data_IF_560927470594
#
_entry.id   IF_560927470594
#
_cell.length_a   1.000
_cell.length_b   1.000
_cell.length_c   1.000
_cell.angle_alpha   90.00
_cell.angle_beta   90.00
_cell.angle_gamma   90.00
#
_symmetry.space_group_name_H-M   'P 1'
#
loop_
_entity.id
_entity.type
_entity.pdbx_description
1 polymer ?
#
# COMPACT_ATOMS: atom_id res chain seq x y z
N UNK A 1 5.97 9.62 16.59
CA UNK A 1 4.94 9.36 17.67
C UNK A 1 5.67 8.46 18.20
N UNK A 2 5.91 8.98 19.41
CA UNK A 2 6.30 7.85 20.16
C UNK A 2 4.69 6.67 20.93
N UNK A 3 5.56 5.15 20.78
CA UNK A 3 4.21 3.65 21.12
C UNK A 3 3.78 3.50 19.56
N UNK A 4 4.28 3.81 18.87
CA UNK A 4 4.37 2.84 17.56
C UNK A 4 4.27 1.71 17.26
N UNK A 5 4.99 1.08 18.15
CA UNK A 5 5.01 -0.75 18.39
C UNK A 5 3.93 -1.24 19.30
N UNK A 6 3.13 -0.28 19.22
CA UNK A 6 1.99 -1.23 19.95
C UNK A 6 0.50 -0.94 18.27
N UNK A 7 0.76 0.15 17.59
CA UNK A 7 0.11 0.21 16.61
C UNK A 7 0.66 -0.47 15.54
N UNK A 8 1.65 -0.22 15.00
CA UNK A 8 2.61 -1.60 13.42
C UNK A 8 2.84 -2.53 14.50
N UNK A 9 2.44 -3.48 13.54
CA UNK A 9 2.67 -4.93 13.90
C UNK A 9 3.86 -5.50 13.12
N UNK A 10 4.01 -5.05 11.69
CA UNK A 10 5.20 -5.26 11.13
C UNK A 10 4.66 -4.38 9.78
N UNK A 11 6.12 -4.09 9.04
CA UNK A 11 6.31 -3.41 7.41
C UNK A 11 6.86 -4.71 6.30
N UNK A 12 6.76 -4.63 5.84
CA UNK A 12 7.85 -5.55 4.58
C UNK A 12 7.74 -4.49 3.14
N UNK A 13 9.18 -4.42 2.76
CA UNK A 13 9.45 -3.78 1.66
C UNK A 13 10.25 -4.62 0.61
N UNK A 14 9.25 -5.32 -0.45
CA UNK A 14 9.29 -6.37 -0.83
C UNK A 14 10.11 -5.82 -2.06
N UNK A 15 11.22 -4.90 -2.46
CA UNK A 15 11.52 -3.77 -3.81
C UNK A 15 11.88 -4.80 -4.94
N UNK A 16 12.53 -6.20 -4.44
CA UNK A 16 13.00 -6.82 -5.91
C UNK A 16 11.70 -7.81 -6.23
N UNK A 17 11.64 -8.22 -7.66
CA UNK A 17 10.72 -9.12 -8.15
C UNK A 17 11.02 -10.59 -7.07
N UNK A 18 12.10 -11.16 -7.41
CA UNK A 18 12.10 -12.42 -6.22
C UNK A 18 11.73 -12.80 -4.56
N UNK A 19 12.12 -11.29 -3.63
CA UNK A 19 11.49 -10.99 -2.96
C UNK A 19 9.98 -10.83 -3.03
N UNK A 20 9.14 -10.26 -3.50
CA UNK A 20 8.08 -10.14 -3.98
C UNK A 20 7.44 -11.62 -4.12
N UNK A 21 8.39 -12.56 -5.21
CA UNK A 21 7.48 -14.15 -5.42
C UNK A 21 7.35 -14.71 -4.07
N UNK A 22 8.75 -14.96 -3.19
CA UNK A 22 8.73 -14.90 -2.25
C UNK A 22 7.74 -14.58 -1.58
N UNK A 23 7.32 -13.42 -0.69
CA UNK A 23 6.13 -13.08 -0.36
C UNK A 23 4.79 -13.32 -0.86
N UNK A 24 4.94 -13.58 -2.17
CA UNK A 24 3.32 -14.05 -2.70
C UNK A 24 3.13 -15.41 -2.74
N UNK A 25 4.31 -16.17 -2.49
CA UNK A 25 4.16 -17.25 -2.72
C UNK A 25 4.41 -17.71 -4.11
N UNK A 26 3.90 -17.14 -4.98
CA UNK A 26 3.95 -17.31 -6.44
C UNK A 26 4.51 -16.10 -7.28
N UNK A 27 4.58 -16.42 -8.39
CA UNK A 27 4.87 -15.23 -9.63
C UNK A 27 3.00 -14.55 -10.25
N UNK A 28 3.05 -13.34 -9.86
CA UNK A 28 2.14 -12.83 -10.59
C UNK A 28 2.45 -12.51 -11.53
N UNK A 29 0.68 -12.90 -12.33
CA UNK A 29 0.96 -12.37 -13.69
C UNK A 29 1.45 -10.76 -13.91
N UNK A 30 1.10 -9.79 -13.41
CA UNK A 30 1.88 -8.38 -12.69
C UNK A 30 2.04 -8.18 -12.01
N UNK A 31 3.46 -7.77 -11.61
CA UNK A 31 4.25 -7.09 -10.46
C UNK A 31 3.21 -5.84 -10.16
N UNK A 32 2.97 -4.94 -10.57
CA UNK A 32 2.20 -3.76 -10.24
C UNK A 32 1.01 -3.46 -10.99
N UNK A 33 -0.03 -4.41 -10.42
CA UNK A 33 -1.56 -4.61 -10.85
C UNK A 33 -2.66 -4.60 -9.85
N UNK A 34 -3.50 -3.85 -9.57
CA UNK A 34 -5.08 -4.08 -9.02
C UNK A 34 -4.79 -5.53 -8.42
N UNK A 35 -4.88 -6.62 -8.75
CA UNK A 35 -4.68 -7.81 -8.47
C UNK A 35 -3.82 -8.48 -7.62
N UNK A 36 -3.05 -7.95 -7.66
CA UNK A 36 -1.57 -8.20 -6.91
C UNK A 36 -1.62 -7.37 -5.81
N UNK A 37 -2.14 -6.25 -5.47
CA UNK A 37 -2.22 -5.26 -4.38
C UNK A 37 -3.44 -5.88 -3.86
N UNK A 38 -4.23 -6.45 -4.01
CA UNK A 38 -5.12 -6.93 -3.41
C UNK A 38 -4.60 -8.54 -2.77
N UNK A 39 -4.35 -9.40 -3.37
CA UNK A 39 -4.12 -10.59 -2.87
C UNK A 39 -2.64 -10.43 -1.54
N UNK A 40 -1.33 -9.28 -2.15
CA UNK A 40 -0.69 -9.11 -0.97
C UNK A 40 -1.44 -8.30 0.64
N UNK A 41 -2.91 -7.52 0.20
CA UNK A 41 -3.28 -7.38 1.71
C UNK A 41 -3.73 -7.70 2.06
N UNK A 42 -4.57 -9.16 1.38
CA UNK A 42 -4.89 -10.31 2.07
C UNK A 42 -3.47 -10.68 2.99
N UNK A 43 -2.60 -11.25 2.32
CA UNK A 43 -1.25 -11.81 3.02
C UNK A 43 -0.46 -11.14 4.32
N UNK A 44 -0.57 -9.47 4.51
CA UNK A 44 -0.62 -8.59 4.99
C UNK A 44 -1.56 -8.71 6.31
N UNK A 45 -2.79 -9.11 5.90
CA UNK A 45 -3.76 -9.11 6.95
C UNK A 45 -3.91 -10.46 7.69
N UNK A 46 -3.70 -11.76 7.14
CA UNK A 46 -3.33 -12.97 7.73
C UNK A 46 -2.12 -13.00 8.40
N UNK A 47 -1.14 -12.37 8.02
CA UNK A 47 0.30 -12.11 8.77
C UNK A 47 -0.42 -11.30 10.39
N UNK A 48 -0.93 -10.77 10.10
CA UNK A 48 -1.45 -9.36 11.14
C UNK A 48 -2.21 -10.20 11.96
N UNK A 49 -2.83 -11.29 11.75
CA UNK A 49 -3.95 -11.91 12.93
C UNK A 49 -3.13 -12.83 13.19
N UNK A 50 -1.61 -13.51 13.05
CA UNK A 50 -0.89 -14.63 13.38
C UNK A 50 0.39 -14.50 14.38
N UNK A 51 0.12 -12.42 14.26
CA UNK A 51 0.75 -12.19 15.54
C UNK A 51 0.19 -11.33 16.23
N UNK A 52 -0.45 -10.96 16.22
CA UNK A 52 -1.40 -9.73 17.02
C UNK A 52 -1.90 -10.42 18.60
N UNK A 53 -2.31 -9.45 19.13
CA UNK A 53 -2.72 -10.55 20.80
C UNK A 53 -4.42 -10.58 20.05
N UNK A 54 -5.06 -12.08 20.97
CA UNK A 54 -6.13 -12.29 20.88
C UNK A 54 -7.18 -10.90 21.16
N UNK A 55 -8.01 -10.78 20.41
CA UNK A 55 -9.24 -9.71 20.75
C UNK A 55 -8.43 -8.47 19.93
N UNK A 56 -7.12 -8.05 19.40
CA UNK A 56 -6.94 -6.95 18.92
C UNK A 56 -7.53 -6.63 17.40
N UNK A 57 -8.00 -5.11 16.72
CA UNK A 57 -8.41 -5.53 15.48
C UNK A 57 -7.00 -5.09 14.79
N UNK A 58 -7.35 -5.98 13.57
CA UNK A 58 -6.21 -6.08 12.35
C UNK A 58 -6.53 -5.76 10.98
N UNK A 59 -5.33 -4.72 10.36
CA UNK A 59 -5.14 -4.34 9.47
C UNK A 59 -4.13 -4.68 8.69
N UNK A 60 -4.66 -5.41 7.17
CA UNK A 60 -3.16 -5.49 6.24
C UNK A 60 -3.55 -4.47 4.97
N UNK A 61 -2.05 -3.53 4.91
CA UNK A 61 -2.53 -2.85 4.37
C UNK A 61 -1.01 -3.09 3.08
N UNK A 62 -1.53 -3.11 1.82
CA UNK A 62 -0.45 -2.44 0.42
C UNK A 62 -0.43 -1.49 -0.10
N UNK A 63 0.78 -0.95 -0.53
CA UNK A 63 1.25 -0.20 -1.71
C UNK A 63 2.03 -0.75 -2.70
N UNK A 64 1.87 -0.49 -3.96
CA UNK A 64 2.49 -0.99 -5.45
C UNK A 64 2.40 0.03 -6.34
N UNK A 65 3.28 0.26 -7.44
CA UNK A 65 2.79 1.36 -7.80
C UNK A 65 4.37 1.23 -8.82
N UNK A 66 4.02 2.16 -10.00
CA UNK A 66 5.39 2.66 -10.85
C UNK A 66 5.14 4.37 -10.56
N UNK A 67 5.78 5.09 -10.23
CA UNK A 67 5.92 6.37 -9.84
C UNK A 67 7.01 6.80 -11.09
N UNK A 68 6.83 8.07 -11.16
CA UNK A 68 8.46 8.52 -11.79
C UNK A 68 9.77 7.96 -11.55
N UNK A 69 10.32 7.98 -12.61
CA UNK A 69 12.08 7.22 -12.22
C UNK A 69 13.08 8.79 -12.89
N UNK A 70 14.19 8.49 -12.82
CA UNK A 70 15.54 9.30 -13.58
C UNK A 70 15.28 8.59 -14.77
N UNK A 71 15.08 7.83 -15.39
CA UNK A 71 14.92 7.01 -16.97
C UNK A 71 13.11 7.55 -17.23
N UNK A 72 12.95 8.05 -18.22
CA UNK A 72 10.99 8.17 -18.27
C UNK A 72 10.54 6.81 -18.98
N UNK A 73 9.33 6.33 -18.04
CA UNK A 73 8.52 5.07 -18.19
C UNK A 73 7.23 5.76 -19.35
N UNK A 74 7.46 4.56 -20.46
CA UNK A 74 6.73 4.28 -21.29
C UNK A 74 5.26 4.51 -20.88
N UNK A 75 4.89 3.68 -19.67
CA UNK A 75 3.58 3.29 -19.09
C UNK A 75 3.37 4.33 -18.12
N UNK A 76 2.45 4.38 -17.95
CA UNK A 76 1.65 5.46 -16.84
C UNK A 76 2.08 6.03 -15.08
N UNK A 77 2.41 6.65 -14.73
CA UNK A 77 2.55 7.15 -13.26
C UNK A 77 1.16 6.39 -12.69
N UNK A 78 1.41 5.39 -12.19
CA UNK A 78 0.24 4.43 -11.81
C UNK A 78 0.84 3.38 -10.55
N UNK A 79 -0.52 3.87 -8.93
CA UNK A 79 -0.25 2.82 -8.31
C UNK A 79 -1.58 2.26 -7.82
N UNK A 80 -1.24 1.00 -6.59
CA UNK A 80 -2.50 0.48 -6.37
C UNK A 80 -1.92 0.41 -4.80
N UNK A 81 -3.38 0.72 -4.16
CA UNK A 81 -3.30 0.84 -2.85
C UNK A 81 -4.57 -0.58 -2.26
N UNK A 82 -4.33 -1.19 -1.56
CA UNK A 82 -5.05 -2.06 -0.69
C UNK A 82 -5.21 -2.13 0.65
N UNK A 83 -6.26 -2.09 1.32
CA UNK A 83 -6.81 -2.43 2.67
C UNK A 83 -7.28 -3.21 2.90
N UNK A 84 -7.09 -4.51 3.77
CA UNK A 84 -7.78 -5.73 4.09
C UNK A 84 -8.39 -5.67 5.74
N UNK A 85 -9.42 -5.41 6.17
CA UNK A 85 -9.65 -5.77 7.42
C UNK A 85 -10.87 -7.15 7.81
N UNK A 86 -11.32 -7.38 8.87
CA UNK A 86 -12.00 -8.88 9.14
C UNK A 86 -13.01 -8.59 7.48
N UNK A 87 -14.16 -7.67 7.80
CA UNK A 87 -14.90 -7.64 6.50
C UNK A 87 -15.34 -6.92 5.53
N UNK A 88 -13.92 -6.42 5.36
CA UNK A 88 -13.93 -5.42 3.74
C UNK A 88 -12.41 -5.71 3.33
N UNK A 89 -12.62 -5.43 2.26
CA UNK A 89 -11.40 -5.66 1.15
C UNK A 89 -11.45 -4.06 0.33
N UNK A 90 -10.43 -3.42 0.36
CA UNK A 90 -10.72 -2.57 -0.22
C UNK A 90 -9.46 -1.99 -1.57
N UNK A 91 -9.46 -1.64 -2.63
CA UNK A 91 -8.43 -1.39 -3.91
C UNK A 91 -8.49 -0.20 -4.60
N UNK A 92 -7.44 0.23 -4.16
CA UNK A 92 -7.46 2.39 -4.99
C UNK A 92 -6.35 1.96 -6.05
N UNK A 93 -7.01 2.20 -7.30
CA UNK A 93 -5.90 2.67 -8.75
C UNK A 93 -6.04 4.18 -8.43
N UNK A 94 -4.81 5.12 -8.53
CA UNK A 94 -4.52 6.07 -9.11
C UNK A 94 -3.46 6.41 -9.99
N UNK A 95 -3.66 7.22 -10.91
CA UNK A 95 -2.92 7.26 -12.23
C UNK A 95 -2.78 9.11 -12.10
N UNK A 96 -1.77 8.86 -11.56
CA UNK A 96 -0.59 10.45 -12.34
C UNK A 96 -0.60 10.90 -13.35
N UNK A 97 -1.12 12.51 -13.47
CA UNK A 97 -0.27 12.73 -14.69
C UNK A 97 1.36 13.19 -14.98
N UNK A 98 1.69 13.06 -16.08
CA UNK A 98 3.35 12.65 -15.82
C UNK A 98 3.68 14.19 -16.51
N UNK A 99 4.83 14.30 -16.46
CA UNK A 99 5.45 15.34 -16.45
C UNK A 99 5.05 17.44 -15.21
N UNK A 100 3.48 16.76 -14.30
CA UNK A 100 3.07 17.39 -13.41
C UNK A 100 4.02 17.75 -12.10
N UNK A 101 4.76 16.39 -12.02
CA UNK A 101 5.13 16.56 -10.61
C UNK A 101 6.54 15.47 -10.63
N UNK A 102 7.62 16.10 -9.93
CA UNK A 102 8.72 15.56 -9.63
C UNK A 102 8.51 13.65 -8.89
N UNK A 103 10.02 13.20 -8.85
CA UNK A 103 9.69 11.71 -8.11
C UNK A 103 9.52 12.04 -6.72
N UNK A 104 9.84 12.83 -6.03
CA UNK A 104 9.98 13.01 -4.71
C UNK A 104 8.25 14.01 -4.34
N UNK A 105 8.16 14.28 -4.85
CA UNK A 105 6.37 14.70 -5.16
C UNK A 105 5.54 13.97 -5.46
N UNK A 106 5.26 12.96 -6.25
CA UNK A 106 4.47 11.69 -6.59
C UNK A 106 4.59 10.73 -5.24
N UNK A 107 5.94 10.76 -4.88
CA UNK A 107 6.36 9.49 -3.48
C UNK A 107 5.38 10.61 -2.44
N UNK A 108 5.64 11.59 -2.31
CA UNK A 108 4.39 12.78 -1.21
C UNK A 108 3.10 11.97 -1.33
N UNK A 109 2.73 12.54 -2.78
CA UNK A 109 1.32 12.46 -2.44
C UNK A 109 1.10 11.10 -2.59
N UNK A 110 1.32 9.95 -3.15
CA UNK A 110 0.98 8.54 -2.62
C UNK A 110 1.56 7.98 -1.79
N UNK A 111 2.27 8.57 -1.05
CA UNK A 111 2.59 8.09 0.85
C UNK A 111 0.77 9.27 1.39
N UNK A 112 0.30 10.54 1.32
CA UNK A 112 -0.50 10.93 1.61
C UNK A 112 -1.75 9.91 1.04
N UNK A 113 -1.84 9.69 0.07
CA UNK A 113 -2.52 8.46 -0.24
C UNK A 113 -3.21 6.93 0.52
N UNK A 114 -1.62 6.69 0.75
CA UNK A 114 -1.56 5.35 1.45
C UNK A 114 -2.15 5.79 3.15
N UNK A 115 -1.96 6.84 3.84
CA UNK A 115 -2.18 7.28 4.81
C UNK A 115 -3.65 7.84 4.87
N UNK A 116 -4.15 8.33 4.08
CA UNK A 116 -5.85 8.28 3.89
C UNK A 116 -6.23 6.92 4.02
N UNK A 117 -6.21 6.03 3.36
CA UNK A 117 -6.59 4.69 2.98
C UNK A 117 -6.52 3.73 4.19
N UNK A 118 -5.26 3.76 5.43
CA UNK A 118 -5.16 3.21 6.82
C UNK A 118 -6.35 3.80 7.33
N UNK A 119 -6.33 5.26 7.43
CA UNK A 119 -7.32 6.08 8.37
C UNK A 119 -8.41 5.71 7.92
N UNK A 120 -8.93 5.54 6.37
CA UNK A 120 -10.21 5.24 6.45
C UNK A 120 -10.12 4.02 6.54
N UNK A 121 -9.38 2.76 6.63
CA UNK A 121 -9.82 1.75 6.92
C UNK A 121 -9.89 1.61 8.37
N UNK A 122 -9.67 2.11 8.84
CA UNK A 122 -9.21 2.10 10.55
C UNK A 122 -10.51 3.09 11.09
N UNK A 123 -11.48 3.76 10.38
CA UNK A 123 -12.37 4.48 10.51
C UNK A 123 -12.23 5.85 11.59
N UNK A 124 -11.17 6.06 11.51
CA UNK A 124 -10.88 7.24 12.22
C UNK A 124 -10.78 8.53 11.13
N UNK A 125 -11.28 9.75 11.45
CA UNK A 125 -11.75 11.05 10.81
C UNK A 125 -10.41 11.54 10.29
N UNK A 126 -10.80 11.73 9.32
CA UNK A 126 -9.22 12.34 8.48
C UNK A 126 -10.00 13.90 7.68
N UNK A 127 -9.82 14.76 8.09
CA UNK A 127 -9.94 16.03 7.02
C UNK A 127 -8.43 16.27 6.88
N UNK A 128 -8.07 15.64 5.01
CA UNK A 128 -7.21 15.15 4.44
C UNK A 128 -7.29 16.69 3.11
N UNK A 129 -6.19 17.22 3.48
CA UNK A 129 -6.02 18.87 2.44
C UNK A 129 -4.47 18.39 1.75
N UNK A 130 -4.84 18.01 0.57
CA UNK A 130 -3.67 17.73 -0.11
C UNK A 130 -2.56 18.92 -0.29
N UNK A 131 -1.60 19.11 0.69
CA UNK A 131 -0.76 20.64 0.28
C UNK A 131 0.19 19.99 -0.98
N UNK A 132 -0.34 19.88 -2.33
CA UNK A 132 0.48 19.67 -3.30
C UNK A 132 0.46 20.95 -4.49
#
# INVERSE_FOLDING_TARGET
VPGASNTILEAVIPYCRMSLIQLLGKIPAQFSSEQTAEEMAILAYNRALKICRPGCPALGVRFIGSLATSRPKHGDHRFHLSTRTSDRLWVSTVTLSKGLRTREEEEILSSQFLLKAIANASKVPVEFTPQL
#
